data_IF_557295278701
#
_entry.id   IF_557295278701
#
_cell.length_a   1.000
_cell.length_b   1.000
_cell.length_c   1.000
_cell.angle_alpha   90.00
_cell.angle_beta   90.00
_cell.angle_gamma   90.00
#
_symmetry.space_group_name_H-M   'P 1'
#
loop_
_entity.id
_entity.type
_entity.pdbx_description
1 polymer ?
#
# COMPACT_ATOMS: atom_id res chain seq x y z
N UNK A 1 -7.92 8.59 -9.57
CA UNK A 1 -6.98 7.64 -11.04
C UNK A 1 -7.88 6.28 -11.19
N UNK A 2 -8.13 5.31 -12.14
CA UNK A 2 -8.58 3.80 -11.84
C UNK A 2 -7.62 3.44 -13.40
N UNK A 3 -7.07 2.19 -13.47
CA UNK A 3 -6.81 1.36 -13.42
C UNK A 3 -7.60 0.34 -14.56
N UNK A 4 -9.37 0.38 -13.77
CA UNK A 4 -9.56 -0.78 -14.35
C UNK A 4 -9.88 -0.79 -16.28
N UNK A 5 -9.34 0.63 -16.87
CA UNK A 5 -9.42 0.48 -18.06
C UNK A 5 -7.83 -0.19 -18.75
N UNK A 6 -6.98 -0.26 -18.01
CA UNK A 6 -5.38 -0.34 -18.23
C UNK A 6 -5.34 -2.58 -18.50
N UNK A 7 -7.02 -2.72 -18.43
CA UNK A 7 -6.99 -4.42 -17.48
C UNK A 7 -6.41 -5.32 -19.09
N UNK A 8 -6.00 -6.55 -18.98
CA UNK A 8 -5.89 -7.25 -20.24
C UNK A 8 -6.05 -8.80 -19.36
N UNK A 9 -7.10 -9.03 -20.48
CA UNK A 9 -8.15 -9.07 -21.19
C UNK A 9 -8.96 -7.01 -20.65
N UNK A 10 -9.40 -6.43 -21.60
CA UNK A 10 -10.19 -5.37 -21.00
C UNK A 10 -11.82 -5.95 -21.08
N UNK A 11 -12.22 -5.06 -19.41
CA UNK A 11 -13.22 -5.41 -18.95
C UNK A 11 -14.11 -5.11 -19.69
N UNK A 12 -15.66 -5.69 -19.82
CA UNK A 12 -16.99 -5.54 -20.63
C UNK A 12 -17.72 -4.86 -19.81
N UNK A 13 -18.14 -4.55 -18.48
CA UNK A 13 -18.51 -3.67 -17.51
C UNK A 13 -17.46 -2.86 -16.35
N UNK A 14 -16.68 -2.20 -16.79
CA UNK A 14 -15.95 -1.56 -16.09
C UNK A 14 -16.19 -0.70 -14.49
N UNK A 15 -17.62 -0.22 -14.49
CA UNK A 15 -18.57 0.08 -13.82
C UNK A 15 -18.43 -1.03 -12.61
N UNK A 16 -19.40 -2.03 -12.81
CA UNK A 16 -19.77 -2.93 -12.09
C UNK A 16 -18.48 -3.79 -11.45
N UNK A 17 -17.45 -4.40 -12.09
CA UNK A 17 -16.34 -4.56 -11.35
C UNK A 17 -15.66 -3.64 -10.58
N UNK A 18 -15.72 -2.36 -10.77
CA UNK A 18 -14.97 -1.43 -9.37
C UNK A 18 -15.83 -1.16 -8.24
N UNK A 19 -17.45 -1.28 -8.83
CA UNK A 19 -18.15 -1.33 -7.58
C UNK A 19 -18.08 -2.35 -6.93
N UNK A 20 -17.80 -3.45 -7.64
CA UNK A 20 -17.66 -5.21 -6.78
C UNK A 20 -16.02 -5.13 -5.97
N UNK A 21 -14.84 -4.37 -6.56
CA UNK A 21 -13.32 -4.20 -5.90
C UNK A 21 -13.55 -3.22 -4.24
N UNK A 22 -14.71 -2.13 -5.09
CA UNK A 22 -14.77 -1.08 -3.65
C UNK A 22 -15.24 -1.70 -2.86
N UNK A 23 -16.64 -2.49 -2.83
CA UNK A 23 -17.15 -3.18 -2.13
C UNK A 23 -16.16 -4.04 -1.17
N UNK A 24 -15.54 -4.89 -1.97
CA UNK A 24 -14.61 -5.87 -1.01
C UNK A 24 -13.56 -5.58 -0.64
N UNK A 25 -13.11 -4.53 -0.69
CA UNK A 25 -11.94 -3.09 -0.04
C UNK A 25 -13.35 -2.52 1.05
N UNK A 26 -13.66 -2.14 0.76
CA UNK A 26 -15.31 -1.56 2.29
C UNK A 26 -15.79 -2.89 3.15
N UNK A 27 -15.37 -4.03 2.92
CA UNK A 27 -15.75 -5.09 3.95
C UNK A 27 -14.42 -5.68 4.42
N UNK A 28 -13.51 -6.00 3.72
CA UNK A 28 -11.79 -6.47 3.95
C UNK A 28 -10.61 -5.69 4.80
N UNK A 29 -10.45 -4.10 4.07
CA UNK A 29 -9.59 -3.49 4.62
C UNK A 29 -9.68 -3.12 5.96
N UNK A 30 -8.33 -3.35 6.79
CA UNK A 30 -8.23 -2.33 8.12
C UNK A 30 -9.33 -3.74 8.93
N UNK A 31 -9.87 -4.64 8.83
CA UNK A 31 -10.23 -5.21 9.49
C UNK A 31 -9.36 -6.61 10.50
N UNK A 32 -9.00 -5.99 11.32
CA UNK A 32 -8.76 -7.53 12.23
C UNK A 32 -8.64 -9.23 11.59
N UNK A 33 -10.28 -8.97 11.82
CA UNK A 33 -10.49 -10.63 11.61
C UNK A 33 -10.76 -11.11 10.29
N UNK A 34 -10.39 -9.93 9.47
CA UNK A 34 -10.08 -10.53 7.51
C UNK A 34 -8.56 -10.89 7.46
N UNK A 35 -7.57 -10.84 8.83
CA UNK A 35 -6.82 -11.53 8.22
C UNK A 35 -6.42 -12.77 7.98
N UNK A 36 -7.24 -13.47 8.54
CA UNK A 36 -7.69 -14.97 8.38
C UNK A 36 -7.81 -14.99 7.13
N UNK A 37 -7.31 -15.76 5.91
CA UNK A 37 -7.98 -16.16 4.80
C UNK A 37 -9.22 -16.36 4.59
N UNK A 38 -9.30 -17.37 5.46
CA UNK A 38 -10.91 -18.10 4.98
C UNK A 38 -12.37 -17.04 4.71
N UNK A 39 -12.13 -15.72 5.82
CA UNK A 39 -12.76 -14.81 6.23
C UNK A 39 -13.15 -13.79 4.72
N UNK A 40 -11.69 -13.53 4.21
CA UNK A 40 -11.37 -12.80 3.08
C UNK A 40 -12.26 -13.75 1.78
N UNK A 41 -11.97 -14.97 1.98
CA UNK A 41 -12.35 -15.74 0.63
C UNK A 41 -13.89 -15.63 0.64
N UNK A 42 -14.35 -15.79 1.76
CA UNK A 42 -15.90 -15.50 2.18
C UNK A 42 -16.63 -14.61 1.17
N UNK A 43 -16.49 -13.95 2.06
CA UNK A 43 -16.70 -12.35 1.25
C UNK A 43 -16.27 -12.29 -0.15
N UNK A 44 -15.27 -12.55 -0.58
CA UNK A 44 -15.04 -12.38 -1.94
C UNK A 44 -16.21 -13.35 -2.54
N UNK A 45 -16.17 -14.90 -2.61
CA UNK A 45 -17.66 -15.14 -3.12
C UNK A 45 -18.70 -15.22 -2.72
N UNK A 46 -19.21 -13.87 -1.76
CA UNK A 46 -20.57 -14.05 -1.89
C UNK A 46 -20.60 -12.79 -2.86
N UNK A 47 -19.97 -11.46 -2.74
CA UNK A 47 -20.27 -10.52 -3.23
C UNK A 47 -20.09 -11.06 -5.06
N UNK A 48 -19.01 -11.87 -5.30
CA UNK A 48 -19.31 -12.42 -6.92
C UNK A 48 -20.74 -13.47 -6.98
N UNK A 49 -21.45 -13.50 -6.08
CA UNK A 49 -22.23 -14.36 -6.52
C UNK A 49 -23.41 -13.01 -7.38
N UNK A 50 -23.51 -12.34 -6.76
CA UNK A 50 -24.38 -10.92 -7.02
C UNK A 50 -24.27 -10.23 -7.88
N UNK A 51 -22.85 -10.15 -8.82
CA UNK A 51 -22.23 -9.20 -9.94
C UNK A 51 -22.52 -10.46 -11.08
N UNK A 52 -22.44 -9.34 -12.24
CA UNK A 52 -22.88 -9.78 -13.71
C UNK A 52 -21.76 -11.31 -13.97
N UNK A 53 -22.52 -12.18 -14.24
CA UNK A 53 -21.61 -13.07 -14.87
C UNK A 53 -20.36 -12.66 -15.94
N UNK A 54 -20.62 -11.77 -16.57
CA UNK A 54 -19.62 -11.01 -17.61
C UNK A 54 -18.32 -10.63 -16.51
N UNK A 55 -18.47 -10.59 -15.60
CA UNK A 55 -16.80 -9.52 -15.11
C UNK A 55 -16.58 -10.58 -13.53
N UNK A 56 -16.86 -11.62 -13.00
CA UNK A 56 -17.25 -12.52 -12.37
C UNK A 56 -15.83 -12.90 -11.98
N UNK A 57 -15.20 -13.62 -12.98
CA UNK A 57 -13.75 -13.86 -13.57
C UNK A 57 -13.03 -12.67 -12.96
N UNK A 58 -13.21 -11.69 -13.90
CA UNK A 58 -12.04 -10.55 -13.20
C UNK A 58 -12.10 -9.89 -12.17
N UNK A 59 -13.44 -10.38 -11.40
CA UNK A 59 -13.46 -9.69 -10.01
C UNK A 59 -12.63 -10.57 -9.05
N UNK A 60 -12.78 -11.97 -9.46
CA UNK A 60 -12.34 -12.93 -8.63
C UNK A 60 -10.66 -12.69 -8.52
N UNK A 61 -10.25 -12.78 -9.67
CA UNK A 61 -8.97 -12.42 -10.36
C UNK A 61 -8.02 -10.89 -9.68
N UNK A 62 -8.71 -10.46 -9.32
CA UNK A 62 -8.48 -8.52 -9.11
C UNK A 62 -8.46 -8.48 -7.77
N UNK A 63 -9.32 -9.32 -7.10
CA UNK A 63 -8.80 -9.58 -5.23
C UNK A 63 -8.26 -10.96 -4.77
N UNK A 64 -7.37 -11.29 -6.27
CA UNK A 64 -6.23 -12.43 -5.69
C UNK A 64 -6.94 -13.98 -5.16
N UNK A 65 -8.30 -13.80 -5.77
CA UNK A 65 -8.50 -15.42 -5.47
C UNK A 65 -8.64 -16.51 -6.66
N UNK A 66 -8.12 -16.25 -7.64
CA UNK A 66 -7.59 -17.17 -9.01
C UNK A 66 -6.22 -17.27 -8.58
N UNK A 67 -5.37 -18.31 -9.41
CA UNK A 67 -4.05 -19.18 -8.78
C UNK A 67 -3.22 -17.95 -9.89
N UNK A 68 -3.29 -17.38 -10.64
CA UNK A 68 -2.58 -16.87 -11.61
C UNK A 68 -3.55 -15.33 -11.60
N UNK A 69 -3.68 -14.44 -10.53
CA UNK A 69 -4.17 -13.01 -9.55
C UNK A 69 -2.72 -12.55 -9.93
N UNK A 70 -1.31 -12.67 -10.09
CA UNK A 70 0.06 -11.89 -9.18
C UNK A 70 0.40 -11.39 -10.97
N UNK A 71 0.70 -12.56 -11.30
CA UNK A 71 1.12 -12.33 -12.97
C UNK A 71 -0.17 -11.58 -13.56
N UNK A 72 -1.39 -11.73 -14.27
CA UNK A 72 -2.09 -10.98 -14.20
C UNK A 72 -2.19 -9.01 -13.86
N UNK A 73 -1.90 -8.67 -12.14
CA UNK A 73 -1.95 -7.71 -11.57
C UNK A 73 -0.52 -7.31 -12.52
N UNK A 74 0.15 -7.71 -12.24
CA UNK A 74 1.96 -7.20 -12.69
C UNK A 74 1.38 -6.72 -14.40
N UNK A 75 1.25 -7.38 -14.89
CA UNK A 75 0.23 -7.38 -16.50
C UNK A 75 -0.28 -5.83 -16.79
N UNK A 76 -0.98 -5.95 -15.78
CA UNK A 76 -1.96 -4.28 -15.50
C UNK A 76 -1.50 -3.23 -15.06
N UNK A 77 -0.52 -3.39 -14.82
CA UNK A 77 0.60 -2.59 -13.86
C UNK A 77 1.58 -2.34 -14.74
N UNK A 78 1.98 -3.24 -15.26
CA UNK A 78 2.95 -2.72 -16.54
C UNK A 78 2.25 -1.72 -17.39
N UNK A 79 0.95 -2.24 -17.76
CA UNK A 79 0.39 -1.58 -18.93
C UNK A 79 -0.31 -0.29 -19.14
N UNK A 80 -0.46 -0.04 -17.41
CA UNK A 80 -0.96 1.36 -17.11
C UNK A 80 0.38 2.04 -16.73
N UNK A 81 1.67 1.31 -17.14
CA UNK A 81 2.74 2.41 -16.37
C UNK A 81 2.91 4.02 -16.67
N UNK A 82 2.79 4.21 -17.94
CA UNK A 82 2.77 5.27 -18.45
C UNK A 82 1.97 6.29 -17.51
N UNK A 83 0.61 5.65 -17.66
CA UNK A 83 -0.35 6.40 -16.79
C UNK A 83 -0.01 6.85 -15.25
N UNK A 84 0.67 5.99 -15.15
CA UNK A 84 1.15 5.78 -13.71
C UNK A 84 2.38 6.57 -13.42
N UNK A 85 3.28 6.92 -14.25
CA UNK A 85 4.63 7.89 -14.55
C UNK A 85 4.51 9.03 -13.66
N UNK A 86 2.94 9.78 -13.17
CA UNK A 86 3.29 11.19 -12.55
C UNK A 86 3.34 10.75 -10.78
N UNK A 87 2.79 9.01 -10.44
CA UNK A 87 3.03 8.99 -9.16
C UNK A 87 4.52 8.02 -9.35
N UNK A 88 5.44 8.72 -9.85
CA UNK A 88 6.67 8.07 -9.93
C UNK A 88 7.49 9.45 -9.33
N UNK A 89 7.65 8.68 -7.89
CA UNK A 89 8.37 10.06 -7.22
C UNK A 89 9.95 9.98 -7.26
N UNK A 90 10.95 8.47 -8.00
CA UNK A 90 12.18 8.73 -8.10
C UNK A 90 12.83 9.70 -9.50
N UNK A 91 12.10 10.03 -10.09
CA UNK A 91 12.86 11.41 -11.24
C UNK A 91 13.08 12.35 -10.50
N UNK A 92 12.04 12.70 -9.57
CA UNK A 92 12.45 14.35 -8.86
C UNK A 92 13.03 14.05 -7.25
N UNK A 93 13.36 12.80 -7.09
CA UNK A 93 13.89 13.15 -5.78
C UNK A 93 15.40 13.51 -5.58
N UNK A 94 16.32 13.69 -6.73
CA UNK A 94 17.10 14.38 -6.64
C UNK A 94 17.31 16.08 -6.79
N UNK A 95 16.35 16.68 -7.28
CA UNK A 95 15.61 18.08 -7.02
C UNK A 95 16.07 18.47 -5.52
N UNK A 96 15.32 17.83 -4.97
CA UNK A 96 15.32 18.07 -3.02
C UNK A 96 16.71 18.55 -2.50
N UNK A 97 16.81 20.33 -2.30
CA UNK A 97 18.03 20.45 -1.17
C UNK A 97 17.36 20.68 -0.32
N UNK A 98 16.44 20.54 0.62
CA UNK A 98 16.05 20.76 1.98
C UNK A 98 16.43 19.71 3.16
N UNK A 99 16.46 19.87 4.21
CA UNK A 99 16.09 18.77 5.07
C UNK A 99 15.24 17.97 4.89
N UNK A 100 15.44 16.56 5.09
CA UNK A 100 14.28 15.47 4.85
C UNK A 100 14.38 14.84 6.26
N UNK A 101 13.18 14.56 7.10
CA UNK A 101 13.00 13.42 7.73
C UNK A 101 12.24 12.44 7.66
N UNK A 102 12.47 11.11 7.47
CA UNK A 102 11.48 10.18 6.41
C UNK A 102 11.36 9.04 7.69
N UNK A 103 9.74 8.45 7.95
CA UNK A 103 9.98 8.39 9.15
C UNK A 103 9.06 7.18 8.72
N UNK A 104 9.25 5.53 9.16
CA UNK A 104 8.43 4.63 8.69
C UNK A 104 8.47 3.76 9.99
N UNK A 105 7.31 2.72 9.60
CA UNK A 105 6.64 1.50 10.29
C UNK A 105 7.48 0.30 9.69
N UNK A 106 8.46 -0.21 10.79
CA UNK A 106 8.99 -1.78 10.83
C UNK A 106 8.52 -2.90 10.70
N UNK A 107 7.38 -2.74 10.85
CA UNK A 107 6.29 -3.52 10.73
C UNK A 107 5.17 -3.57 9.69
N UNK A 108 5.26 -2.48 8.82
CA UNK A 108 3.98 -1.95 7.71
C UNK A 108 3.82 -3.23 6.84
N UNK A 109 3.17 -3.29 6.72
CA UNK A 109 2.43 -4.82 6.17
C UNK A 109 2.17 -4.10 4.60
N UNK A 110 1.80 -3.09 4.34
CA UNK A 110 1.31 -2.30 3.32
C UNK A 110 2.24 -1.61 2.27
N UNK A 111 3.26 -0.75 2.85
CA UNK A 111 4.66 -0.35 2.22
C UNK A 111 5.76 -0.80 2.84
N UNK A 112 6.63 -1.65 2.39
CA UNK A 112 7.63 -1.86 2.78
C UNK A 112 8.63 -0.84 3.29
N UNK A 113 9.30 -0.99 4.56
CA UNK A 113 9.92 0.16 4.71
C UNK A 113 11.32 0.44 4.31
N UNK A 114 11.83 -0.74 3.42
CA UNK A 114 12.94 -0.46 2.06
C UNK A 114 12.53 0.55 1.37
N UNK A 115 11.13 0.95 1.03
CA UNK A 115 10.64 2.63 0.32
C UNK A 115 11.39 3.58 1.09
N UNK A 116 11.71 3.69 1.83
CA UNK A 116 12.13 4.71 2.67
C UNK A 116 13.20 4.59 2.29
N UNK A 117 14.12 3.64 2.88
CA UNK A 117 15.96 4.04 2.10
C UNK A 117 16.05 4.07 0.68
N UNK A 118 15.16 3.78 -0.22
CA UNK A 118 14.93 3.80 -2.05
C UNK A 118 14.89 5.68 -2.19
N UNK A 119 14.18 6.25 -1.37
CA UNK A 119 13.54 7.56 -1.74
C UNK A 119 14.98 8.80 -0.94
N UNK A 120 15.47 8.05 0.57
CA UNK A 120 16.32 9.01 0.82
C UNK A 120 17.84 8.91 0.05
N UNK A 121 18.14 7.40 -0.93
CA UNK A 121 19.06 7.23 -1.77
C UNK A 121 18.97 8.09 -3.30
N UNK A 122 17.55 8.56 -3.51
CA UNK A 122 17.67 9.24 -4.97
C UNK A 122 18.17 10.71 -3.99
N UNK A 123 17.29 11.07 -2.89
CA UNK A 123 17.55 12.35 -2.53
C UNK A 123 19.37 12.54 -2.31
N UNK A 124 20.04 12.59 -3.51
CA UNK A 124 21.65 12.85 -3.41
C UNK A 124 21.73 14.38 -2.52
N UNK A 125 21.01 15.18 -2.69
CA UNK A 125 21.62 16.80 -2.51
C UNK A 125 21.21 17.41 -1.39
N UNK A 126 19.96 16.56 -0.44
CA UNK A 126 19.45 16.82 0.58
C UNK A 126 19.99 15.87 1.91
N UNK A 127 19.71 16.92 2.95
CA UNK A 127 19.80 16.16 4.39
C UNK A 127 18.67 15.00 4.86
N UNK A 128 18.99 13.98 4.36
CA UNK A 128 17.80 13.30 4.56
C UNK A 128 18.38 11.99 6.10
N UNK A 129 17.44 11.94 6.76
CA UNK A 129 17.73 11.06 8.19
C UNK A 129 16.39 10.39 7.50
N UNK A 130 16.32 8.87 8.17
CA UNK A 130 15.30 7.55 7.59
C UNK A 130 15.42 7.37 9.49
N UNK A 131 13.93 7.28 9.94
CA UNK A 131 13.24 6.96 11.09
C UNK A 131 12.53 5.72 11.22
N UNK A 132 13.08 4.52 11.44
CA UNK A 132 11.93 2.95 11.14
C UNK A 132 12.01 3.07 12.95
N UNK A 133 10.59 3.03 13.20
CA UNK A 133 9.39 3.02 14.19
C UNK A 133 8.81 1.42 14.58
N UNK A 134 8.71 0.91 15.40
CA UNK A 134 7.51 -0.45 16.26
C UNK A 134 6.06 0.50 16.41
N UNK A 135 6.16 1.55 15.85
CA UNK A 135 5.01 2.73 16.23
C UNK A 135 3.66 2.50 14.79
N UNK A 136 4.65 2.82 13.67
CA UNK A 136 3.55 2.35 12.85
C UNK A 136 3.00 1.30 12.16
N UNK A 137 2.63 0.43 13.08
CA UNK A 137 2.18 -0.58 12.92
C UNK A 137 0.90 -0.60 12.23
N UNK A 138 0.29 -1.23 10.66
CA UNK A 138 -1.52 -0.94 10.48
C UNK A 138 -1.74 -2.03 11.21
N UNK A 139 -1.41 -2.48 12.25
CA UNK A 139 -2.10 -4.03 12.33
C UNK A 139 -2.39 -4.42 13.80
N UNK A 140 -1.43 -3.69 15.02
CA UNK A 140 -1.31 -3.98 16.20
C UNK A 140 -1.09 -5.11 16.84
N UNK A 141 0.11 -5.14 16.53
CA UNK A 141 0.29 -6.70 16.53
C UNK A 141 1.43 -7.15 17.72
N UNK A 142 2.48 -6.64 18.34
CA UNK A 142 3.07 -6.71 19.53
C UNK A 142 3.26 -5.89 20.18
N UNK A 143 3.71 -6.16 21.69
CA UNK A 143 3.52 -5.41 22.30
C UNK A 143 5.73 -5.08 22.11
N UNK A 144 5.56 -3.67 22.61
CA UNK A 144 7.48 -3.70 21.98
C UNK A 144 8.47 -4.62 23.71
N UNK A 145 9.18 -4.90 22.82
CA UNK A 145 10.34 -5.31 24.25
C UNK A 145 10.79 -4.20 24.89
N UNK A 146 10.93 -4.01 26.53
CA UNK A 146 11.61 -2.60 27.05
C UNK A 146 12.26 -1.43 26.33
N UNK A 147 13.81 -2.43 25.90
CA UNK A 147 14.45 -1.69 24.81
C UNK A 147 14.04 -1.27 23.41
N UNK A 148 12.94 -1.43 23.01
CA UNK A 148 12.20 -1.12 21.80
C UNK A 148 11.50 0.16 22.25
N UNK A 149 10.86 0.05 23.68
CA UNK A 149 10.06 1.33 24.05
C UNK A 149 11.10 2.23 23.94
N UNK A 150 11.58 2.76 24.96
CA UNK A 150 12.95 3.17 25.20
C UNK A 150 13.05 3.67 23.81
N UNK A 151 13.90 3.07 22.35
CA UNK A 151 14.01 3.71 21.28
C UNK A 151 13.05 4.53 20.89
N UNK A 152 11.50 3.62 20.81
CA UNK A 152 10.48 4.53 20.07
C UNK A 152 10.28 5.56 21.21
N UNK A 153 10.25 5.61 22.44
CA UNK A 153 9.91 7.24 23.06
C UNK A 153 11.05 8.53 22.33
N UNK A 154 12.28 7.78 22.21
CA UNK A 154 13.13 8.94 22.32
C UNK A 154 12.94 9.22 20.47
N UNK A 155 13.04 8.21 19.89
CA UNK A 155 12.33 8.90 18.40
C UNK A 155 11.40 9.67 18.15
N UNK A 156 10.07 9.40 19.03
CA UNK A 156 9.00 10.43 19.06
C UNK A 156 9.40 11.59 19.62
N UNK A 157 10.22 11.44 20.74
CA UNK A 157 10.57 13.11 21.16
C UNK A 157 11.75 13.68 19.92
N UNK A 158 12.47 12.99 19.07
CA UNK A 158 12.94 13.67 18.33
C UNK A 158 12.15 13.59 17.24
N UNK A 159 10.50 13.30 16.35
CA UNK A 159 9.87 13.84 15.73
C UNK A 159 9.29 15.21 16.39
N UNK A 160 8.79 14.81 17.40
CA UNK A 160 7.95 16.31 18.51
C UNK A 160 8.83 17.30 18.12
N UNK A 161 9.99 16.83 18.53
CA UNK A 161 11.19 18.49 17.73
C UNK A 161 11.19 18.81 16.46
N UNK A 162 11.15 17.72 15.55
CA UNK A 162 11.33 18.53 14.50
C UNK A 162 10.04 18.80 13.90
N UNK A 163 8.79 18.52 14.71
CA UNK A 163 7.33 19.08 14.49
C UNK A 163 7.45 20.73 14.70
N UNK A 164 8.08 20.86 16.18
CA UNK A 164 7.66 21.71 16.91
C UNK A 164 8.62 23.05 16.47
N UNK A 165 9.76 22.55 15.94
CA UNK A 165 10.78 23.57 15.15
C UNK A 165 10.96 23.45 13.89
N UNK A 166 9.92 23.27 13.01
CA UNK A 166 9.91 23.31 11.76
C UNK A 166 10.85 24.66 11.31
N UNK A 167 12.20 24.65 10.44
CA UNK A 167 13.00 25.44 10.10
C UNK A 167 12.09 26.02 8.48
#
# INVERSE_FOLDING_TARGET
MSFVHDLDPPCPDPDAVLDAWREYVRRTWGRPEMKAPERRVEVGLEIARRIPESVRQLYLHGIGLTPDWLPFALRCVRRGAERGAALDALPYLADVRCKVDIMHGVNDNVIPYEQAQVLAAGMVHADVRVHLTGLYDHSGGARPSLATAVREVATMLRLLEILANPE
#
